data_IF_652316025312
#
_entry.id   IF_652316025312
#
_cell.length_a   1.000
_cell.length_b   1.000
_cell.length_c   1.000
_cell.angle_alpha   90.00
_cell.angle_beta   90.00
_cell.angle_gamma   90.00
#
_symmetry.space_group_name_H-M   'P 1'
#
loop_
_entity.id
_entity.type
_entity.pdbx_description
1 polymer ?
2 non-polymer ?
3 non-polymer ?
4 water ?
#
# COMPACT_ATOMS: atom_id res chain seq x y z
N UNK A 1 -13.94 -11.15 -6.65
CA UNK A 1 -14.24 -10.96 -5.17
C UNK A 1 -13.01 -10.32 -4.51
N UNK A 2 -13.13 -9.64 -3.34
CA UNK A 2 -11.94 -9.23 -2.50
C UNK A 2 -11.01 -10.42 -2.20
N UNK A 3 -11.58 -11.60 -2.22
CA UNK A 3 -10.82 -12.82 -1.97
C UNK A 3 -9.68 -13.06 -2.93
N UNK A 4 -9.77 -12.52 -4.17
CA UNK A 4 -8.66 -12.76 -5.10
C UNK A 4 -7.41 -11.97 -4.67
N UNK A 5 -7.53 -10.98 -3.80
CA UNK A 5 -6.33 -10.28 -3.28
C UNK A 5 -5.59 -11.07 -2.22
N UNK A 6 -6.22 -12.07 -1.63
CA UNK A 6 -5.64 -12.73 -0.46
C UNK A 6 -4.43 -13.55 -0.88
N UNK A 7 -3.45 -13.57 0.00
CA UNK A 7 -2.27 -14.38 -0.17
C UNK A 7 -1.00 -13.59 0.00
N UNK A 8 0.08 -14.15 -0.51
CA UNK A 8 1.45 -13.66 -0.31
C UNK A 8 1.98 -13.20 -1.66
N UNK A 9 2.44 -11.97 -1.69
CA UNK A 9 2.86 -11.28 -2.89
C UNK A 9 4.26 -10.72 -2.73
N UNK A 10 5.05 -10.72 -3.79
CA UNK A 10 6.43 -10.25 -3.74
C UNK A 10 6.61 -9.17 -4.81
N UNK A 11 7.33 -8.12 -4.47
CA UNK A 11 7.57 -7.03 -5.44
C UNK A 11 8.46 -7.51 -6.58
N UNK A 12 8.01 -7.18 -7.80
CA UNK A 12 8.79 -7.50 -8.99
C UNK A 12 9.14 -6.27 -9.79
N UNK A 13 8.44 -5.17 -9.66
CA UNK A 13 8.67 -3.97 -10.51
C UNK A 13 8.26 -2.75 -9.73
N UNK A 14 8.98 -1.62 -9.91
CA UNK A 14 8.58 -0.35 -9.28
C UNK A 14 8.87 0.79 -10.22
N UNK A 15 7.97 1.72 -10.31
CA UNK A 15 8.13 2.94 -11.10
C UNK A 15 7.82 4.16 -10.23
N UNK A 16 8.76 5.08 -10.16
CA UNK A 16 8.62 6.38 -9.49
C UNK A 16 8.39 6.30 -8.00
N UNK A 17 8.87 5.26 -7.33
CA UNK A 17 8.73 5.22 -5.86
C UNK A 17 9.56 6.32 -5.22
N UNK A 18 10.72 6.67 -5.78
CA UNK A 18 11.53 7.73 -5.17
C UNK A 18 10.75 9.06 -5.22
N UNK A 19 10.09 9.37 -6.32
CA UNK A 19 9.29 10.60 -6.46
C UNK A 19 8.20 10.58 -5.38
N UNK A 20 7.51 9.46 -5.22
CA UNK A 20 6.44 9.36 -4.22
C UNK A 20 7.02 9.58 -2.82
N UNK A 21 8.13 8.93 -2.49
CA UNK A 21 8.72 9.13 -1.16
C UNK A 21 9.18 10.57 -0.96
N UNK A 22 9.80 11.19 -1.95
CA UNK A 22 10.22 12.60 -1.83
C UNK A 22 9.01 13.46 -1.51
N UNK A 23 7.87 13.19 -2.16
CA UNK A 23 6.65 14.01 -2.02
C UNK A 23 6.17 13.95 -0.57
N UNK A 24 6.49 12.87 0.15
CA UNK A 24 6.08 12.70 1.57
C UNK A 24 7.16 13.24 2.51
N UNK A 25 8.26 13.75 2.00
CA UNK A 25 9.37 14.25 2.80
C UNK A 25 10.26 13.19 3.40
N UNK A 26 10.34 12.00 2.80
CA UNK A 26 11.25 10.96 3.27
C UNK A 26 12.68 11.34 2.91
N UNK A 27 13.59 11.22 3.84
CA UNK A 27 14.99 11.62 3.70
C UNK A 27 15.74 10.75 2.72
N UNK A 28 16.82 11.28 2.14
CA UNK A 28 17.52 10.59 1.04
C UNK A 28 18.04 9.22 1.47
N UNK A 29 18.48 9.07 2.72
CA UNK A 29 19.11 7.80 3.12
C UNK A 29 18.04 6.74 3.17
N UNK A 30 16.89 7.09 3.70
CA UNK A 30 15.77 6.15 3.77
C UNK A 30 15.27 5.83 2.38
N UNK A 31 15.24 6.81 1.50
CA UNK A 31 14.81 6.55 0.10
C UNK A 31 15.75 5.57 -0.54
N UNK A 32 17.06 5.72 -0.32
CA UNK A 32 18.02 4.81 -0.89
C UNK A 32 17.69 3.38 -0.48
N UNK A 33 17.56 3.13 0.82
CA UNK A 33 17.33 1.76 1.34
C UNK A 33 15.98 1.28 0.80
N UNK A 34 14.96 2.11 1.02
CA UNK A 34 13.60 1.66 0.70
C UNK A 34 13.53 1.37 -0.80
N UNK A 35 14.32 2.04 -1.64
CA UNK A 35 14.41 1.88 -3.12
C UNK A 35 14.99 0.51 -3.57
N UNK A 36 15.79 -0.14 -2.72
CA UNK A 36 16.45 -1.40 -3.09
C UNK A 36 15.81 -2.61 -2.38
N UNK A 37 14.79 -2.40 -1.58
CA UNK A 37 14.09 -3.55 -0.95
C UNK A 37 13.05 -4.11 -1.92
N UNK A 38 12.73 -5.37 -1.75
CA UNK A 38 11.62 -6.03 -2.49
C UNK A 38 10.72 -6.63 -1.43
N UNK A 39 9.77 -5.85 -0.91
CA UNK A 39 8.93 -6.34 0.18
C UNK A 39 8.06 -7.51 -0.25
N UNK A 40 7.57 -8.19 0.77
CA UNK A 40 6.51 -9.19 0.68
C UNK A 40 5.27 -8.55 1.30
N UNK A 41 4.13 -8.63 0.62
CA UNK A 41 2.83 -8.18 1.12
C UNK A 41 1.96 -9.40 1.35
N UNK A 42 1.34 -9.47 2.54
CA UNK A 42 0.46 -10.59 2.89
C UNK A 42 -0.89 -9.97 3.19
N UNK A 43 -1.92 -10.52 2.55
CA UNK A 43 -3.28 -10.04 2.72
C UNK A 43 -4.11 -11.22 3.21
N UNK A 44 -4.73 -11.04 4.36
CA UNK A 44 -5.53 -12.07 5.05
C UNK A 44 -6.89 -11.49 5.43
N UNK A 45 -7.86 -12.38 5.60
CA UNK A 45 -9.17 -11.91 6.11
C UNK A 45 -9.66 -12.87 7.17
N UNK A 46 -10.45 -12.32 8.06
CA UNK A 46 -11.22 -13.06 9.07
C UNK A 46 -12.55 -12.38 9.11
N UNK A 47 -13.55 -12.98 8.47
CA UNK A 47 -14.86 -12.34 8.36
C UNK A 47 -14.70 -11.05 7.59
N UNK A 48 -15.14 -9.94 8.16
CA UNK A 48 -15.01 -8.72 7.32
C UNK A 48 -13.78 -7.90 7.82
N UNK A 49 -12.88 -8.50 8.59
CA UNK A 49 -11.64 -7.83 8.99
C UNK A 49 -10.51 -8.27 8.09
N UNK A 50 -9.92 -7.30 7.39
CA UNK A 50 -8.74 -7.52 6.54
C UNK A 50 -7.49 -7.21 7.35
N UNK A 51 -6.42 -7.95 7.10
CA UNK A 51 -5.10 -7.62 7.65
C UNK A 51 -4.14 -7.56 6.48
N UNK A 52 -3.38 -6.47 6.40
CA UNK A 52 -2.37 -6.30 5.38
C UNK A 52 -1.02 -6.11 6.07
N UNK A 53 -0.14 -7.05 5.82
CA UNK A 53 1.23 -7.01 6.36
C UNK A 53 2.18 -6.69 5.24
N UNK A 54 3.18 -5.89 5.48
CA UNK A 54 4.31 -5.84 4.55
C UNK A 54 5.54 -6.11 5.36
N UNK A 55 6.40 -6.92 4.80
CA UNK A 55 7.66 -7.39 5.42
C UNK A 55 8.81 -7.08 4.48
N UNK A 56 9.88 -6.58 5.07
CA UNK A 56 11.11 -6.41 4.28
C UNK A 56 12.31 -6.41 5.22
N UNK A 57 13.50 -6.30 4.65
CA UNK A 57 14.75 -6.16 5.44
C UNK A 57 14.82 -4.81 6.12
N UNK A 58 14.06 -3.86 5.65
CA UNK A 58 14.12 -2.49 6.18
C UNK A 58 13.07 -2.31 7.26
N UNK A 59 11.85 -2.73 7.01
CA UNK A 59 10.73 -2.37 7.92
C UNK A 59 9.64 -3.40 7.75
N UNK A 60 8.95 -3.65 8.83
CA UNK A 60 7.68 -4.43 8.86
C UNK A 60 6.52 -3.48 9.18
N UNK A 61 5.36 -3.70 8.55
CA UNK A 61 4.12 -2.99 8.89
C UNK A 61 3.00 -4.02 8.96
N UNK A 62 1.98 -3.65 9.68
CA UNK A 62 0.73 -4.42 9.70
C UNK A 62 -0.40 -3.50 10.06
N UNK A 63 -1.49 -3.58 9.30
CA UNK A 63 -2.75 -2.93 9.68
C UNK A 63 -3.86 -3.95 9.59
N UNK A 64 -4.86 -3.75 10.43
CA UNK A 64 -6.12 -4.47 10.31
C UNK A 64 -7.24 -3.46 10.31
N UNK A 65 -8.26 -3.76 9.57
CA UNK A 65 -9.34 -2.81 9.34
C UNK A 65 -10.56 -3.57 8.83
N UNK A 66 -11.69 -2.90 8.98
CA UNK A 66 -12.98 -3.32 8.42
C UNK A 66 -13.19 -2.47 7.16
N UNK A 67 -13.51 -3.07 6.01
CA UNK A 67 -13.77 -2.29 4.82
C UNK A 67 -14.82 -1.28 5.11
N UNK A 68 -14.59 -0.07 4.69
CA UNK A 68 -15.53 1.02 4.80
C UNK A 68 -15.68 1.65 6.14
N UNK A 69 -14.79 1.33 7.11
CA UNK A 69 -14.83 1.89 8.47
C UNK A 69 -13.50 2.58 8.73
N UNK A 70 -13.54 3.83 9.13
CA UNK A 70 -12.28 4.59 9.28
C UNK A 70 -11.52 4.03 10.47
N UNK A 71 -10.22 4.21 10.39
CA UNK A 71 -9.28 3.80 11.44
C UNK A 71 -8.15 4.80 11.51
N UNK A 72 -7.56 4.92 12.69
CA UNK A 72 -6.32 5.67 12.86
C UNK A 72 -5.14 4.78 12.49
N UNK A 73 -4.15 5.36 11.84
CA UNK A 73 -3.01 4.60 11.28
C UNK A 73 -1.75 5.41 11.61
N UNK A 74 -0.68 4.73 11.96
CA UNK A 74 0.69 5.28 11.92
C UNK A 74 1.37 4.60 10.75
N UNK A 75 1.71 5.37 9.73
CA UNK A 75 2.22 4.82 8.46
C UNK A 75 3.66 4.33 8.60
N UNK A 76 4.17 3.59 7.62
CA UNK A 76 5.54 3.08 7.60
C UNK A 76 6.54 4.20 7.76
N UNK A 77 6.23 5.38 7.18
CA UNK A 77 7.08 6.58 7.26
C UNK A 77 6.75 7.49 8.43
N UNK A 78 5.90 7.03 9.36
CA UNK A 78 5.71 7.63 10.70
C UNK A 78 4.77 8.83 10.58
N UNK A 79 3.88 8.84 9.61
CA UNK A 79 2.79 9.84 9.66
C UNK A 79 1.62 9.28 10.46
N UNK A 80 0.98 10.13 11.27
CA UNK A 80 -0.28 9.77 11.95
C UNK A 80 -1.43 10.31 11.11
N UNK A 81 -2.25 9.39 10.62
CA UNK A 81 -3.27 9.68 9.61
C UNK A 81 -4.60 9.06 10.04
N UNK A 82 -5.61 9.53 9.38
CA UNK A 82 -6.98 8.98 9.43
C UNK A 82 -7.19 8.24 8.12
N UNK A 83 -7.57 6.97 8.16
CA UNK A 83 -7.57 6.09 6.98
C UNK A 83 -8.90 5.41 6.80
N UNK A 84 -9.15 5.00 5.58
CA UNK A 84 -10.28 4.12 5.26
C UNK A 84 -9.86 3.27 4.07
N UNK A 85 -10.31 2.03 4.06
CA UNK A 85 -10.06 1.14 2.91
C UNK A 85 -11.40 0.66 2.41
N UNK A 86 -11.59 0.63 1.09
CA UNK A 86 -12.88 0.23 0.48
C UNK A 86 -12.61 -0.48 -0.85
N UNK A 87 -13.42 -1.47 -1.22
CA UNK A 87 -13.48 -1.94 -2.64
C UNK A 87 -14.27 -0.95 -3.53
N UNK A 88 -13.67 -0.47 -4.63
CA UNK A 88 -14.22 0.54 -5.56
C UNK A 88 -13.82 0.08 -6.96
N UNK A 89 -14.80 -0.32 -7.76
CA UNK A 89 -14.48 -0.81 -9.12
C UNK A 89 -13.61 -2.01 -9.08
N UNK A 90 -13.74 -2.83 -8.05
CA UNK A 90 -12.93 -4.04 -7.89
C UNK A 90 -11.52 -3.79 -7.39
N UNK A 91 -11.20 -2.57 -7.04
CA UNK A 91 -9.88 -2.17 -6.52
C UNK A 91 -9.99 -1.95 -5.02
N UNK A 92 -8.93 -2.30 -4.32
CA UNK A 92 -8.80 -2.06 -2.90
C UNK A 92 -8.21 -0.65 -2.73
N UNK A 93 -9.01 0.36 -2.33
CA UNK A 93 -8.59 1.76 -2.26
C UNK A 93 -8.36 2.15 -0.80
N UNK A 94 -7.13 2.47 -0.44
CA UNK A 94 -6.75 2.91 0.90
C UNK A 94 -6.49 4.38 0.80
N UNK A 95 -7.26 5.17 1.53
CA UNK A 95 -7.08 6.64 1.58
C UNK A 95 -6.55 7.01 2.96
N UNK A 96 -5.50 7.78 3.01
CA UNK A 96 -4.89 8.34 4.21
C UNK A 96 -5.05 9.84 4.16
N UNK A 97 -5.52 10.42 5.24
CA UNK A 97 -5.71 11.86 5.40
C UNK A 97 -4.96 12.37 6.61
N UNK A 98 -4.28 13.51 6.43
CA UNK A 98 -3.60 14.12 7.58
C UNK A 98 -3.24 15.55 7.19
N UNK A 99 -3.51 16.48 8.08
CA UNK A 99 -3.13 17.89 7.84
C UNK A 99 -3.72 18.43 6.54
N UNK A 100 -4.92 18.04 6.16
CA UNK A 100 -5.58 18.40 4.89
C UNK A 100 -4.90 17.80 3.67
N UNK A 101 -3.83 17.01 3.83
CA UNK A 101 -3.21 16.28 2.70
C UNK A 101 -3.80 14.88 2.66
N UNK A 102 -3.69 14.28 1.48
CA UNK A 102 -4.24 12.95 1.18
C UNK A 102 -3.25 12.16 0.37
N UNK A 103 -3.23 10.88 0.60
CA UNK A 103 -2.60 9.95 -0.34
C UNK A 103 -3.43 8.71 -0.48
N UNK A 104 -3.43 8.14 -1.65
CA UNK A 104 -4.14 6.89 -1.93
C UNK A 104 -3.14 5.80 -2.29
N UNK A 105 -3.46 4.61 -1.77
CA UNK A 105 -2.76 3.35 -2.08
C UNK A 105 -3.80 2.46 -2.69
N UNK A 106 -3.77 2.27 -3.99
CA UNK A 106 -4.82 1.54 -4.73
C UNK A 106 -4.28 0.25 -5.24
N UNK A 107 -4.94 -0.86 -4.94
CA UNK A 107 -4.48 -2.19 -5.38
C UNK A 107 -5.49 -2.75 -6.34
N UNK A 108 -5.03 -3.28 -7.45
CA UNK A 108 -5.92 -3.95 -8.42
C UNK A 108 -5.22 -5.20 -8.97
N UNK A 109 -6.00 -6.13 -9.45
CA UNK A 109 -5.46 -7.35 -10.04
C UNK A 109 -5.59 -7.28 -11.55
N UNK A 110 -4.48 -7.48 -12.22
CA UNK A 110 -4.45 -7.51 -13.72
C UNK A 110 -3.57 -8.68 -14.14
N UNK A 111 -4.17 -9.62 -14.89
CA UNK A 111 -3.46 -10.79 -15.40
C UNK A 111 -2.76 -11.50 -14.25
N UNK A 112 -3.40 -11.57 -13.10
CA UNK A 112 -2.85 -12.38 -11.99
C UNK A 112 -1.79 -11.63 -11.19
N UNK A 113 -1.45 -10.41 -11.57
CA UNK A 113 -0.51 -9.57 -10.81
C UNK A 113 -1.27 -8.55 -9.97
N UNK A 114 -0.65 -8.13 -8.88
CA UNK A 114 -1.30 -7.11 -8.05
C UNK A 114 -0.51 -5.83 -8.33
N UNK A 115 -1.24 -4.83 -8.78
CA UNK A 115 -0.67 -3.52 -9.13
C UNK A 115 -1.07 -2.53 -8.06
N UNK A 116 -0.08 -1.95 -7.39
CA UNK A 116 -0.25 -0.95 -6.35
C UNK A 116 0.09 0.41 -6.94
N UNK A 117 -0.87 1.31 -6.95
CA UNK A 117 -0.65 2.70 -7.40
C UNK A 117 -0.69 3.59 -6.19
N UNK A 118 0.38 4.33 -5.95
CA UNK A 118 0.52 5.26 -4.83
C UNK A 118 0.47 6.66 -5.37
N UNK A 119 -0.47 7.48 -4.91
CA UNK A 119 -0.61 8.86 -5.42
C UNK A 119 -0.54 9.82 -4.26
N UNK A 120 0.31 10.83 -4.36
CA UNK A 120 0.36 11.92 -3.39
C UNK A 120 0.58 13.19 -4.19
N UNK A 121 -0.49 14.00 -4.29
CA UNK A 121 -0.45 15.20 -5.15
C UNK A 121 -0.11 14.74 -6.52
N UNK A 122 0.94 15.29 -7.13
CA UNK A 122 1.31 14.97 -8.53
C UNK A 122 2.00 13.63 -8.63
N UNK A 123 2.62 13.17 -7.55
CA UNK A 123 3.52 12.02 -7.57
C UNK A 123 2.71 10.73 -7.67
N UNK A 124 2.96 9.93 -8.70
CA UNK A 124 2.30 8.66 -8.95
C UNK A 124 3.33 7.58 -9.07
N UNK A 125 3.29 6.59 -8.20
CA UNK A 125 4.19 5.43 -8.25
C UNK A 125 3.39 4.17 -8.55
N UNK A 126 3.90 3.30 -9.39
CA UNK A 126 3.27 2.05 -9.70
C UNK A 126 4.20 0.92 -9.31
N UNK A 127 3.79 0.05 -8.34
CA UNK A 127 4.51 -1.13 -7.83
C UNK A 127 3.77 -2.38 -8.30
N UNK A 128 4.47 -3.34 -8.89
CA UNK A 128 3.85 -4.60 -9.36
C UNK A 128 4.36 -5.71 -8.45
N UNK A 129 3.42 -6.52 -7.99
CA UNK A 129 3.69 -7.67 -7.11
C UNK A 129 3.19 -8.91 -7.84
N UNK A 130 3.93 -10.01 -7.64
CA UNK A 130 3.51 -11.31 -8.15
C UNK A 130 3.24 -12.24 -6.99
N UNK A 131 2.36 -13.19 -7.26
CA UNK A 131 1.92 -14.13 -6.25
C UNK A 131 3.04 -15.11 -5.90
N UNK A 132 3.26 -15.31 -4.60
CA UNK A 132 4.04 -16.43 -3.99
C UNK A 132 3.05 -17.57 -3.69
#
# INVERSE_FOLDING_TARGET
>A
MVDAFLGTWKLVDSKNFDDYMKSLGVGFATRQVASMTKPTTIIEKNGDILTLKTHSTFKNTEISFKLGVEFDETTADDRKVKSIVTLDGGKLVHLQKWDGQETTLVRELIDGKLILTLTHGTAVCTRTYEKEA
#
